data_IF_982734649026
#
_entry.id   IF_982734649026
#
_cell.length_a   1.000
_cell.length_b   1.000
_cell.length_c   1.000
_cell.angle_alpha   90.00
_cell.angle_beta   90.00
_cell.angle_gamma   90.00
#
_symmetry.space_group_name_H-M   'P 1'
#
loop_
_entity.id
_entity.type
_entity.pdbx_description
1 polymer ?
#
# COMPACT_ATOMS: atom_id res chain seq x y z
N UNK A 1 -2.12 26.87 2.63
CA UNK A 1 -1.68 25.95 3.40
C UNK A 1 -1.33 24.36 2.56
N UNK A 2 0.13 24.16 2.71
CA UNK A 2 -0.08 22.58 1.96
C UNK A 2 -0.08 21.85 2.31
N UNK A 3 -0.84 20.70 1.61
CA UNK A 3 -1.30 18.94 2.32
C UNK A 3 -0.27 18.53 1.59
N UNK A 4 0.26 17.20 2.16
CA UNK A 4 0.85 16.38 1.78
C UNK A 4 0.60 14.87 1.50
N UNK A 5 -0.08 14.26 0.27
CA UNK A 5 -0.47 12.92 0.70
C UNK A 5 0.90 11.74 0.79
N UNK A 6 0.56 11.19 2.03
CA UNK A 6 1.88 9.92 2.14
C UNK A 6 0.79 8.65 1.95
N UNK A 7 1.70 7.90 0.87
CA UNK A 7 1.33 6.56 0.43
C UNK A 7 2.46 5.42 0.72
N UNK A 8 1.94 4.27 1.48
CA UNK A 8 2.94 3.22 1.43
C UNK A 8 2.46 1.74 1.25
N UNK A 9 3.00 1.02 0.31
CA UNK A 9 2.62 -0.17 0.09
C UNK A 9 2.13 -1.62 1.28
N UNK A 10 3.59 -0.95 2.60
CA UNK A 10 3.27 -1.85 3.64
C UNK A 10 3.10 -0.26 5.02
N UNK A 11 2.27 -1.43 6.10
CA UNK A 11 2.02 -0.46 7.35
C UNK A 11 3.08 0.13 8.05
N UNK A 12 4.83 -0.58 8.18
CA UNK A 12 5.61 -0.44 8.53
C UNK A 12 6.54 0.94 8.17
N UNK A 13 6.56 0.84 6.43
CA UNK A 13 6.67 2.28 5.92
C UNK A 13 5.80 3.57 5.70
N UNK A 14 5.08 3.07 5.34
CA UNK A 14 3.60 3.93 6.35
C UNK A 14 3.91 4.91 7.67
N UNK A 15 4.06 4.28 8.73
CA UNK A 15 4.46 4.44 9.66
C UNK A 15 5.75 5.43 10.17
N UNK A 16 6.89 4.80 9.63
CA UNK A 16 7.94 5.36 9.73
C UNK A 16 7.93 6.73 8.65
N UNK A 17 7.36 6.87 7.55
CA UNK A 17 7.16 8.07 7.03
C UNK A 17 6.52 8.93 7.69
N UNK A 18 5.24 8.76 8.52
CA UNK A 18 4.58 9.65 8.81
C UNK A 18 5.18 10.41 10.44
N UNK A 19 5.91 9.50 10.95
CA UNK A 19 6.40 10.14 12.11
C UNK A 19 7.77 10.64 11.84
N UNK A 20 8.57 10.43 10.98
CA UNK A 20 9.65 11.37 10.26
C UNK A 20 9.00 13.00 9.70
N UNK A 21 7.39 12.93 9.01
CA UNK A 21 6.74 14.11 9.34
C UNK A 21 6.21 15.03 10.55
N UNK A 22 5.73 14.26 11.23
CA UNK A 22 5.47 14.61 12.75
C UNK A 22 7.00 15.02 13.21
N UNK A 23 7.84 14.51 13.24
CA UNK A 23 8.90 15.61 13.71
C UNK A 23 9.63 17.01 12.98
N UNK A 24 9.30 16.72 11.90
CA UNK A 24 9.40 18.21 11.28
C UNK A 24 8.01 19.24 11.34
N UNK A 25 7.25 18.58 12.20
CA UNK A 25 5.91 19.98 12.51
C UNK A 25 4.70 19.37 11.28
N UNK A 26 4.12 18.34 11.03
CA UNK A 26 3.50 17.62 10.52
C UNK A 26 2.70 17.04 11.34
N UNK A 27 1.34 17.56 10.79
CA UNK A 27 -0.53 16.51 11.56
C UNK A 27 -1.05 15.96 10.64
N UNK A 28 -1.76 14.99 11.15
CA UNK A 28 -2.88 14.60 10.40
C UNK A 28 -3.79 15.08 10.24
N UNK A 29 -4.44 15.26 9.28
CA UNK A 29 -5.77 15.76 8.03
C UNK A 29 -6.68 14.79 8.44
N UNK A 30 -6.03 13.34 7.49
CA UNK A 30 -6.84 12.20 8.09
C UNK A 30 -6.08 11.03 8.50
N UNK A 31 -7.00 10.37 9.38
CA UNK A 31 -6.44 8.66 9.56
C UNK A 31 -5.85 8.35 8.87
N UNK A 32 -4.96 6.79 8.84
CA UNK A 32 -4.47 6.36 8.15
C UNK A 32 -4.96 5.35 7.46
N UNK A 33 -6.05 5.33 6.45
CA UNK A 33 -6.46 4.21 5.66
C UNK A 33 -6.05 2.95 4.85
N UNK A 34 -6.46 2.04 4.72
CA UNK A 34 -6.17 0.76 4.02
C UNK A 34 -6.71 1.51 2.27
N UNK A 35 -6.15 0.81 1.10
CA UNK A 35 -6.57 1.09 0.31
C UNK A 35 -6.04 0.14 -1.07
N UNK A 36 -7.24 -0.71 -1.08
CA UNK A 36 -6.87 -1.82 -1.38
C UNK A 36 -6.31 -1.30 -2.98
N UNK A 37 -5.52 -1.82 -3.67
CA UNK A 37 -5.71 -1.54 -5.31
C UNK A 37 -6.03 -2.89 -5.95
N UNK A 38 -7.08 -2.80 -7.11
CA UNK A 38 -7.43 -3.60 -7.82
C UNK A 38 -6.94 -5.39 -8.25
N UNK A 39 -7.41 -6.01 -7.72
CA UNK A 39 -6.09 -7.55 -7.92
C UNK A 39 -5.98 -7.50 -9.57
N UNK A 40 -4.67 -8.26 -9.32
CA UNK A 40 -4.35 -8.47 -10.86
C UNK A 40 -4.36 -10.00 -10.66
N UNK A 41 -5.68 -10.40 -11.20
CA UNK A 41 -5.28 -11.91 -11.50
C UNK A 41 -4.68 -12.37 -12.65
N UNK A 42 -3.22 -12.78 -12.54
CA UNK A 42 -2.22 -13.45 -12.77
C UNK A 42 -2.78 -14.36 -13.66
N UNK A 43 -2.79 -14.65 -15.11
CA UNK A 43 -3.07 -15.82 -15.17
C UNK A 43 -2.26 -16.43 -16.22
N UNK A 44 -0.99 -17.52 -14.94
CA UNK A 44 0.44 -18.63 -15.18
C UNK A 44 0.04 -19.89 -16.47
N UNK A 45 -0.22 -19.54 -17.62
CA UNK A 45 -0.22 -20.76 -18.51
C UNK A 45 1.34 -21.30 -18.28
N UNK A 46 1.55 -22.20 -17.51
CA UNK A 46 3.14 -23.08 -17.38
C UNK A 46 2.58 -24.33 -17.36
N UNK A 47 3.62 -24.91 -18.52
CA UNK A 47 3.51 -25.97 -18.94
C UNK A 47 4.70 -27.33 -18.21
N UNK A 48 4.48 -27.09 -16.71
CA UNK A 48 5.17 -28.25 -15.82
C UNK A 48 5.37 -29.71 -16.01
N UNK A 49 5.95 -30.23 -16.16
CA UNK A 49 6.09 -31.47 -17.23
C UNK A 49 5.54 -32.74 -15.57
N UNK A 50 4.29 -32.91 -16.81
CA UNK A 50 3.95 -34.59 -16.59
C UNK A 50 2.78 -34.87 -16.25
N UNK A 51 1.81 -33.68 -15.24
CA UNK A 51 0.80 -34.39 -14.20
C UNK A 51 0.45 -33.22 -13.90
N UNK A 52 -1.62 -32.75 -14.41
CA UNK A 52 -2.83 -32.38 -14.38
C UNK A 52 -2.19 -30.91 -13.99
N UNK A 53 -2.94 -29.98 -14.72
CA UNK A 53 -3.20 -28.27 -14.72
C UNK A 53 -3.36 -27.94 -13.17
N UNK A 54 -3.06 -27.43 -12.38
CA UNK A 54 -2.92 -26.91 -11.01
C UNK A 54 -3.08 -25.68 -11.63
N UNK A 55 -4.01 -24.88 -11.51
CA UNK A 55 -4.43 -23.52 -11.29
C UNK A 55 -3.99 -23.12 -10.18
N UNK A 56 -2.71 -22.38 -10.24
CA UNK A 56 -2.38 -21.48 -8.82
C UNK A 56 -3.34 -19.86 -9.12
N UNK A 57 -4.03 -19.96 -8.49
CA UNK A 57 -4.49 -18.58 -8.30
C UNK A 57 -4.01 -17.97 -7.28
N UNK A 58 -2.91 -16.93 -7.41
CA UNK A 58 -2.38 -16.26 -6.87
C UNK A 58 -3.08 -14.51 -6.96
N UNK A 59 -3.87 -14.54 -5.42
CA UNK A 59 -4.09 -13.06 -4.93
C UNK A 59 -3.41 -11.92 -4.27
N UNK A 60 -2.15 -11.27 -4.99
CA UNK A 60 -1.73 -10.54 -4.28
C UNK A 60 -2.37 -9.32 -4.58
N UNK A 61 -3.01 -9.41 -3.16
CA UNK A 61 -3.81 -8.21 -2.13
C UNK A 61 -2.74 -7.24 -2.23
N UNK A 62 -2.66 -6.26 -3.64
CA UNK A 62 -1.83 -4.97 -3.38
C UNK A 62 -2.47 -4.09 -2.13
N UNK A 63 -2.29 -4.16 -0.90
CA UNK A 63 -2.77 -2.98 -0.02
C UNK A 63 -1.97 -2.23 -0.20
N UNK A 64 -2.27 -0.78 -0.11
CA UNK A 64 -1.47 0.69 0.24
C UNK A 64 -2.27 1.24 1.66
N UNK A 65 -1.69 1.68 1.58
CA UNK A 65 -1.75 2.89 2.99
C UNK A 65 -2.15 4.31 2.44
N UNK A 66 -2.76 5.22 3.30
CA UNK A 66 -2.99 6.57 2.86
C UNK A 66 -2.93 7.50 3.63
N UNK A 67 -2.73 8.52 4.18
CA UNK A 67 -3.49 9.77 4.79
C UNK A 67 -2.84 11.01 4.18
N UNK A 68 -3.44 12.10 4.67
CA UNK A 68 -3.37 13.35 4.57
C UNK A 68 -2.48 14.18 5.78
N UNK A 69 -1.48 14.74 5.54
CA UNK A 69 -0.59 15.73 6.64
C UNK A 69 -0.76 17.25 6.38
N UNK A 70 -0.76 18.20 7.24
CA UNK A 70 -0.38 19.56 6.88
C UNK A 70 0.82 19.84 8.04
N UNK A 71 1.57 20.65 7.48
CA UNK A 71 2.42 21.53 8.08
C UNK A 71 1.59 22.49 9.12
N UNK A 72 1.97 22.39 10.60
CA UNK A 72 1.77 23.40 11.33
C UNK A 72 2.20 24.80 12.28
N UNK A 73 3.16 24.49 11.27
CA UNK A 73 4.16 25.89 11.59
C UNK A 73 4.29 26.52 9.96
#
# INVERSE_FOLDING_TARGET
MFKIPVRRGTMIEMLKAVRDLEKRGYDYITPIKKVYRVERTFYHDGKFKGKDKIRFTGMDDYVSYECWMKKVN
#
